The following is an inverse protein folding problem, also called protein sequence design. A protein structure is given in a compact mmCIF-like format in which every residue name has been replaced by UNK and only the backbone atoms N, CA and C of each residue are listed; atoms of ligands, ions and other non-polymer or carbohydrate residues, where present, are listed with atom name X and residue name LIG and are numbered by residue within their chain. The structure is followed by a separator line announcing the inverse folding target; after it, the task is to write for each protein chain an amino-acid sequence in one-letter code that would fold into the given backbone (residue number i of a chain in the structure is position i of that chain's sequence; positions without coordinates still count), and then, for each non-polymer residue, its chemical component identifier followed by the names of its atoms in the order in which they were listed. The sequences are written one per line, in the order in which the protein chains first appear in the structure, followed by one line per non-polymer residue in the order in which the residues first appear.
data_IF_628461144606
#
_entry.id   IF_628461144606
#
_cell.length_a   1.000
_cell.length_b   1.000
_cell.length_c   1.000
_cell.angle_alpha   90.00
_cell.angle_beta   90.00
_cell.angle_gamma   90.00
#
_symmetry.space_group_name_H-M   'P 1'
#
loop_
_entity.id
_entity.type
_entity.pdbx_description
1 polymer ?
#
# COMPACT_ATOMS: atom_id res chain seq x y z
N UNK A 1 1.66 26.76 17.88
CA UNK A 1 1.03 25.91 19.76
C UNK A 1 1.98 27.45 20.79
N UNK A 2 2.77 27.98 20.03
CA UNK A 2 3.69 28.85 20.72
C UNK A 2 3.44 30.44 20.09
N UNK A 3 2.61 30.39 19.14
CA UNK A 3 2.27 31.59 18.39
C UNK A 3 3.05 32.33 17.16
N UNK A 4 3.99 31.49 16.68
CA UNK A 4 4.97 31.73 15.84
C UNK A 4 4.57 30.78 14.26
N UNK A 5 5.63 31.58 13.46
CA UNK A 5 5.45 30.96 12.26
C UNK A 5 3.92 31.33 11.44
N UNK A 6 3.11 30.45 10.48
CA UNK A 6 1.72 29.87 9.43
C UNK A 6 1.36 29.00 9.82
N UNK A 7 0.22 28.71 9.49
CA UNK A 7 -1.15 27.79 9.56
C UNK A 7 -1.81 27.91 8.55
N UNK A 8 -2.02 26.61 8.09
CA UNK A 8 -3.52 26.46 7.29
C UNK A 8 -4.78 26.69 7.81
N UNK A 9 -5.21 27.84 7.69
CA UNK A 9 -7.04 28.01 8.11
C UNK A 9 -7.40 28.32 7.03
N UNK A 10 -8.98 27.09 6.96
CA UNK A 10 -10.41 27.69 5.96
C UNK A 10 -9.52 27.37 4.52
N UNK A 11 -8.48 26.87 4.13
CA UNK A 11 -8.12 26.62 2.87
C UNK A 11 -7.03 28.20 2.47
N UNK A 12 -6.52 29.07 3.35
CA UNK A 12 -5.70 29.85 3.49
C UNK A 12 -4.32 29.96 4.59
N UNK A 13 -2.87 30.00 3.97
CA UNK A 13 -2.00 30.26 5.20
C UNK A 13 -1.91 31.46 5.55
N UNK A 14 -1.97 31.59 7.05
CA UNK A 14 -1.72 33.13 7.54
C UNK A 14 -1.13 32.30 8.62
N UNK A 15 -0.54 34.12 9.01
CA UNK A 15 0.19 33.69 10.36
C UNK A 15 -0.72 33.59 11.61
N UNK A 16 0.38 32.68 12.68
CA UNK A 16 -0.46 32.04 13.75
C UNK A 16 -1.33 32.61 14.85
N UNK A 17 -0.09 34.25 14.78
CA UNK A 17 -0.92 34.65 15.61
C UNK A 17 -2.01 35.96 14.91
N UNK A 18 -2.06 35.86 13.90
CA UNK A 18 -3.78 36.24 13.18
C UNK A 18 -4.72 35.27 13.82
N UNK A 19 -4.37 33.90 13.66
CA UNK A 19 -5.22 32.61 14.07
C UNK A 19 -5.70 32.48 15.44
N UNK A 20 -4.47 32.97 16.64
CA UNK A 20 -4.76 33.06 17.86
C UNK A 20 -5.88 34.19 18.19
N UNK A 21 -5.32 35.54 17.03
CA UNK A 21 -6.53 36.51 18.17
C UNK A 21 -7.73 36.20 17.52
N UNK A 22 -8.17 35.68 16.12
CA UNK A 22 -9.30 35.69 15.85
C UNK A 22 -10.81 34.31 16.49
N UNK A 23 -8.84 33.43 16.96
CA UNK A 23 -10.10 32.34 17.95
C UNK A 23 -10.13 33.09 19.28
N UNK A 24 -9.40 33.58 19.88
CA UNK A 24 -8.83 34.12 21.43
C UNK A 24 -8.34 32.69 21.77
N UNK A 25 -6.91 32.32 21.34
CA UNK A 25 -6.78 31.57 21.56
C UNK A 25 -5.18 32.29 22.35
N UNK A 26 -4.82 31.66 23.18
CA UNK A 26 -3.09 32.31 24.30
C UNK A 26 -2.17 30.99 23.52
N UNK A 27 -1.20 31.62 23.49
CA UNK A 27 0.31 30.86 22.72
C UNK A 27 0.23 30.36 24.30
N UNK A 28 0.79 28.99 23.94
CA UNK A 28 1.47 28.20 25.69
C UNK A 28 2.99 28.88 25.97
N UNK A 29 3.35 29.07 27.14
CA UNK A 29 4.27 29.22 27.94
C UNK A 29 5.14 27.95 28.06
N UNK A 30 6.11 27.90 27.26
CA UNK A 30 6.93 26.83 27.63
C UNK A 30 7.91 26.83 28.84
N UNK A 31 7.61 25.87 30.05
CA UNK A 31 8.45 26.04 31.06
C UNK A 31 9.90 25.05 30.94
N UNK A 32 10.37 25.36 31.51
CA UNK A 32 11.73 24.64 31.42
C UNK A 32 11.73 23.20 30.99
N UNK A 33 13.00 22.94 30.26
CA UNK A 33 12.85 21.85 28.90
C UNK A 33 12.21 20.92 28.21
N UNK A 34 10.71 22.18 28.25
CA UNK A 34 9.79 21.56 26.98
C UNK A 34 9.79 22.61 25.83
N UNK A 35 10.60 23.49 25.96
CA UNK A 35 10.99 23.65 24.42
C UNK A 35 11.51 22.49 23.30
N UNK A 36 12.62 21.90 24.45
CA UNK A 36 13.64 21.03 23.67
C UNK A 36 12.92 19.86 23.42
N UNK A 37 12.00 19.87 24.40
CA UNK A 37 11.20 18.05 24.09
C UNK A 37 10.43 18.02 22.86
N UNK A 38 9.75 19.37 22.44
CA UNK A 38 9.12 19.89 21.73
C UNK A 38 9.37 19.49 20.35
N UNK A 39 11.00 19.29 20.24
CA UNK A 39 11.88 19.16 18.87
C UNK A 39 12.78 18.02 18.60
N UNK A 40 12.90 17.56 19.93
CA UNK A 40 14.19 16.66 20.42
C UNK A 40 13.05 15.08 20.40
N UNK A 41 14.10 14.24 19.64
CA UNK A 41 13.13 12.71 20.11
C UNK A 41 13.21 12.56 18.22
N UNK A 42 11.78 11.08 18.83
CA UNK A 42 11.38 10.46 17.23
C UNK A 42 10.34 11.30 16.80
N UNK A 43 9.41 12.33 17.06
CA UNK A 43 8.25 11.93 17.11
C UNK A 43 8.11 12.71 15.38
N UNK A 44 8.63 13.38 14.68
CA UNK A 44 8.46 13.56 13.53
C UNK A 44 8.68 12.20 12.60
N UNK A 45 9.42 11.31 13.29
CA UNK A 45 9.67 9.85 12.39
C UNK A 45 8.75 8.85 12.37
N UNK A 46 8.05 8.81 13.77
CA UNK A 46 7.03 8.08 14.56
C UNK A 46 6.02 8.70 13.83
N UNK A 47 5.76 9.74 13.58
CA UNK A 47 4.49 10.47 12.90
C UNK A 47 4.60 10.23 11.31
N UNK A 48 5.92 9.97 10.59
CA UNK A 48 5.53 9.03 9.39
C UNK A 48 5.41 7.64 9.36
N UNK A 49 5.94 7.24 10.08
CA UNK A 49 5.64 5.42 10.66
C UNK A 49 4.37 5.49 10.99
N UNK A 50 3.51 6.21 11.50
CA UNK A 50 1.89 6.02 11.77
C UNK A 50 1.19 6.17 10.46
N UNK A 51 1.92 7.27 9.13
CA UNK A 51 1.06 7.10 7.95
C UNK A 51 1.45 6.36 7.16
N UNK A 52 2.71 6.04 6.87
CA UNK A 52 3.32 4.21 6.48
C UNK A 52 2.32 3.10 6.71
N UNK A 53 2.11 3.07 8.00
CA UNK A 53 1.46 1.68 8.86
C UNK A 53 0.09 2.04 7.79
N UNK A 54 -0.48 2.85 8.12
CA UNK A 54 -1.99 3.26 7.55
C UNK A 54 -1.98 3.03 6.19
N UNK A 55 -1.37 3.52 5.39
CA UNK A 55 -1.41 3.69 3.65
C UNK A 55 -0.96 2.58 3.20
N UNK A 56 0.31 1.60 3.99
CA UNK A 56 0.97 0.43 3.00
C UNK A 56 0.06 -0.43 3.39
N UNK A 57 -1.09 -0.96 4.52
CA UNK A 57 -1.90 -1.55 4.31
C UNK A 57 -3.26 -1.54 3.91
N UNK A 58 -3.38 -0.09 3.51
CA UNK A 58 -4.28 -0.03 2.53
C UNK A 58 -4.07 -0.67 1.04
N UNK A 59 -2.66 -0.55 0.49
CA UNK A 59 -1.98 -0.73 -0.85
C UNK A 59 -2.08 -1.88 -0.66
N UNK A 60 -1.20 -3.41 0.82
CA UNK A 60 -1.65 -4.38 1.05
C UNK A 60 -2.88 -5.03 0.61
N UNK A 61 -4.23 -4.49 0.94
CA UNK A 61 -5.58 -4.45 1.03
C UNK A 61 -6.08 -4.59 -0.37
N UNK A 62 -5.81 -3.84 -1.21
CA UNK A 62 -5.96 -3.57 -2.49
C UNK A 62 -5.53 -4.67 -3.16
N UNK A 63 -3.76 -4.79 -3.42
CA UNK A 63 -3.21 -5.62 -4.14
C UNK A 63 -3.56 -6.87 -4.19
N UNK A 64 -4.44 -7.41 -2.93
CA UNK A 64 -4.90 -8.66 -2.71
C UNK A 64 -6.19 -8.97 -3.71
N UNK A 65 -7.06 -8.06 -3.74
CA UNK A 65 -7.96 -7.92 -4.15
C UNK A 65 -7.90 -7.71 -5.87
N UNK A 66 -7.47 -6.61 -6.38
CA UNK A 66 -6.50 -6.26 -7.47
C UNK A 66 -6.16 -7.16 -8.26
N UNK A 67 -5.24 -7.84 -7.64
CA UNK A 67 -4.63 -9.34 -7.88
C UNK A 67 -5.81 -10.32 -8.45
N UNK A 68 -6.03 -10.76 -7.46
CA UNK A 68 -7.95 -11.70 -7.53
C UNK A 68 -8.13 -11.59 -8.77
N UNK A 69 -8.58 -10.09 -9.10
CA UNK A 69 -9.16 -9.88 -10.13
C UNK A 69 -8.53 -10.07 -11.37
N UNK A 70 -7.33 -9.97 -11.37
CA UNK A 70 -6.56 -10.05 -12.82
C UNK A 70 -6.23 -11.74 -12.76
N UNK A 71 -6.35 -12.48 -11.95
CA UNK A 71 -6.05 -13.85 -11.85
C UNK A 71 -7.10 -14.29 -12.71
N UNK A 72 -8.50 -13.53 -12.38
CA UNK A 72 -9.37 -14.78 -13.33
C UNK A 72 -9.88 -13.68 -14.50
N UNK A 73 -9.07 -12.64 -14.51
CA UNK A 73 -9.15 -11.88 -16.21
C UNK A 73 -8.36 -12.19 -17.01
N UNK A 74 -6.72 -13.40 -16.53
CA UNK A 74 -6.09 -13.67 -17.33
C UNK A 74 -6.37 -15.52 -17.24
N UNK A 75 -7.23 -15.90 -16.78
CA UNK A 75 -7.85 -17.59 -16.56
C UNK A 75 -6.95 -18.08 -15.93
N UNK A 76 -5.88 -17.48 -14.65
CA UNK A 76 -4.88 -17.88 -13.87
C UNK A 76 -5.64 -19.30 -12.86
N UNK A 77 -4.77 -20.23 -11.95
CA UNK A 77 -5.06 -21.11 -11.29
C UNK A 77 -5.35 -21.07 -10.25
N UNK A 78 -6.36 -21.33 -9.33
CA UNK A 78 -6.43 -21.35 -7.83
C UNK A 78 -5.48 -22.29 -6.73
N UNK A 79 -5.06 -23.02 -7.49
CA UNK A 79 -4.00 -24.20 -7.30
C UNK A 79 -2.73 -23.53 -6.03
N UNK A 80 -2.33 -22.69 -6.63
CA UNK A 80 -1.03 -21.45 -5.78
C UNK A 80 -1.64 -21.32 -4.74
N UNK A 81 -2.84 -21.01 -4.36
CA UNK A 81 -3.47 -20.66 -3.41
C UNK A 81 -4.05 -21.71 -2.32
N UNK A 82 -3.74 -22.96 -2.71
CA UNK A 82 -4.39 -24.13 -1.79
C UNK A 82 -3.85 -23.81 -0.30
N UNK A 83 -4.39 -24.25 0.51
CA UNK A 83 -4.29 -24.28 1.99
C UNK A 83 -2.86 -24.95 2.54
N UNK A 84 -2.75 -26.29 2.17
CA UNK A 84 -1.89 -27.63 1.74
C UNK A 84 -0.10 -27.00 1.56
N UNK A 85 -0.48 -26.08 0.85
CA UNK A 85 0.81 -25.49 -0.02
C UNK A 85 1.11 -24.72 1.01
N UNK A 86 0.38 -23.48 1.75
CA UNK A 86 1.42 -22.82 2.39
C UNK A 86 1.28 -23.49 4.16
N UNK A 87 1.03 -24.72 4.21
CA UNK A 87 0.90 -25.63 5.44
C UNK A 87 2.48 -26.07 5.53
N UNK A 88 3.15 -26.58 3.99
CA UNK A 88 4.34 -27.16 4.03
C UNK A 88 5.44 -25.59 4.32
N UNK A 89 5.12 -24.11 4.08
CA UNK A 89 6.12 -23.15 4.41
C UNK A 89 5.54 -22.08 4.68
N UNK A 90 5.11 -22.32 6.17
CA UNK A 90 4.19 -21.40 6.96
C UNK A 90 4.14 -19.85 7.37
N UNK A 91 5.06 -19.41 6.68
CA UNK A 91 5.19 -17.61 7.03
C UNK A 91 3.26 -16.58 7.07
N UNK A 92 3.50 -16.30 8.08
CA UNK A 92 1.87 -15.96 8.23
C UNK A 92 1.40 -15.04 7.23
N UNK A 93 2.48 -13.95 6.73
CA UNK A 93 1.71 -13.56 5.75
C UNK A 93 1.29 -13.94 4.09
N UNK A 94 2.26 -15.04 3.78
CA UNK A 94 1.78 -15.83 2.66
C UNK A 94 0.46 -17.00 3.24
N UNK A 95 -0.03 -16.96 4.46
CA UNK A 95 -1.19 -17.82 4.51
C UNK A 95 -2.26 -17.10 4.88
N UNK A 96 -2.11 -15.67 5.29
CA UNK A 96 -2.90 -14.58 5.22
C UNK A 96 -3.57 -14.85 3.86
N UNK A 97 -2.56 -14.01 3.01
CA UNK A 97 -2.87 -13.69 1.36
C UNK A 97 -3.80 -14.92 0.60
N UNK A 98 -2.72 -16.28 0.82
CA UNK A 98 -3.72 -17.08 0.49
C UNK A 98 -4.68 -17.60 0.39
N UNK A 99 -5.72 -17.09 1.71
CA UNK A 99 -6.42 -17.28 2.29
C UNK A 99 -7.41 -16.43 2.12
N UNK A 100 -7.60 -14.75 1.72
CA UNK A 100 -7.39 -13.89 0.97
C UNK A 100 -8.41 -13.89 -0.40
N UNK A 101 -7.24 -14.79 -1.17
CA UNK A 101 -7.76 -14.82 -1.96
C UNK A 101 -8.71 -16.16 -2.51
N UNK A 102 -8.68 -17.26 -1.88
CA UNK A 102 -9.54 -17.79 -2.11
C UNK A 102 -10.88 -17.87 -1.66
N UNK A 103 -11.05 -16.68 -0.25
CA UNK A 103 -12.02 -16.06 0.02
C UNK A 103 -12.86 -15.08 -1.54
N UNK A 104 -12.17 -14.98 -1.96
CA UNK A 104 -12.46 -13.73 -2.90
C UNK A 104 -12.99 -14.57 -4.15
N UNK A 105 -12.19 -15.48 -4.53
CA UNK A 105 -12.74 -15.87 -5.30
C UNK A 105 -13.40 -17.36 -5.42
N UNK A 106 -14.19 -17.43 -4.16
CA UNK A 106 -15.43 -18.85 -4.21
C UNK A 106 -16.22 -18.53 -4.79
N UNK A 107 -16.93 -19.20 -5.65
CA UNK A 107 -17.61 -19.66 -6.22
C UNK A 107 -17.53 -18.94 -8.01
N UNK A 108 -16.42 -19.01 -7.95
CA UNK A 108 -16.63 -17.99 -9.79
C UNK A 108 -16.77 -19.48 -10.84
N UNK A 109 -17.29 -19.21 -11.65
CA UNK A 109 -17.64 -19.76 -13.14
C UNK A 109 -16.54 -19.56 -14.04
N UNK A 110 -15.61 -18.25 -13.65
CA UNK A 110 -14.46 -18.21 -14.63
C UNK A 110 -13.60 -19.10 -14.40
N UNK A 111 -13.46 -19.54 -13.19
CA UNK A 111 -12.18 -20.89 -12.55
C UNK A 111 -12.70 -22.34 -12.60
N UNK A 112 -14.23 -22.37 -12.72
CA UNK A 112 -14.90 -23.86 -12.98
C UNK A 112 -14.19 -24.06 -14.64
N UNK A 113 -14.78 -23.14 -15.27
CA UNK A 113 -14.51 -23.35 -16.76
C UNK A 113 -13.60 -23.56 -17.01
N UNK A 114 -12.12 -23.32 -16.46
CA UNK A 114 -10.82 -23.27 -16.72
C UNK A 114 -9.82 -24.18 -16.04
N UNK A 115 -10.37 -24.84 -15.37
CA UNK A 115 -9.64 -26.01 -14.23
C UNK A 115 -9.05 -26.82 -14.91
N UNK A 116 -9.53 -27.54 -16.45
CA UNK A 116 -9.04 -28.49 -17.17
C UNK A 116 -7.56 -27.74 -18.08
N UNK A 117 -7.74 -26.59 -17.95
CA UNK A 117 -6.72 -25.80 -19.57
C UNK A 117 -5.56 -26.49 -19.22
N UNK A 118 -4.71 -26.89 -20.72
CA UNK A 118 -3.55 -27.17 -20.89
C UNK A 118 -2.00 -26.57 -20.77
N UNK A 119 -2.42 -25.27 -19.64
CA UNK A 119 -1.40 -24.36 -19.39
C UNK A 119 -1.17 -25.38 -18.16
N UNK A 120 0.64 -25.38 -17.83
CA UNK A 120 0.77 -26.56 -17.00
C UNK A 120 1.41 -25.78 -15.81
N UNK A 121 1.63 -23.85 -15.48
CA UNK A 121 1.80 -23.37 -14.78
C UNK A 121 1.64 -21.74 -15.03
N UNK A 122 0.96 -20.67 -14.26
CA UNK A 122 0.72 -19.51 -14.34
C UNK A 122 2.48 -18.81 -14.35
N UNK A 123 2.44 -17.78 -14.82
CA UNK A 123 3.25 -16.64 -14.43
C UNK A 123 3.81 -16.29 -13.06
N UNK A 124 4.87 -16.17 -12.87
CA UNK A 124 5.22 -16.10 -11.10
C UNK A 124 4.58 -14.60 -10.52
N UNK A 125 4.14 -13.64 -11.64
CA UNK A 125 3.39 -12.43 -10.94
C UNK A 125 1.54 -13.01 -10.85
N UNK A 126 1.19 -14.07 -11.25
CA UNK A 126 -0.11 -14.60 -10.93
C UNK A 126 0.14 -15.57 -9.73
N UNK A 127 1.00 -16.69 -9.88
CA UNK A 127 1.29 -17.80 -8.95
C UNK A 127 1.74 -17.45 -8.05
N UNK A 128 2.83 -16.49 -7.69
CA UNK A 128 3.51 -16.43 -6.55
C UNK A 128 2.97 -15.09 -6.02
N UNK A 129 2.00 -14.47 -5.44
CA UNK A 129 0.79 -13.61 -4.62
C UNK A 129 1.30 -13.57 -3.27
N UNK A 130 0.71 -15.17 -2.84
CA UNK A 130 1.44 -15.10 -1.85
C UNK A 130 2.68 -14.73 -1.12
N UNK A 131 3.27 -15.20 -2.03
CA UNK A 131 4.57 -15.05 -1.54
C UNK A 131 5.51 -13.54 -1.74
N UNK A 132 5.13 -12.42 -2.66
CA UNK A 132 4.99 -11.65 -2.76
C UNK A 132 4.62 -10.60 -1.81
N UNK A 133 3.28 -10.64 -1.67
CA UNK A 133 2.68 -9.94 -0.70
C UNK A 133 2.35 -10.48 -0.13
N UNK A 134 2.90 -11.62 0.63
CA UNK A 134 2.71 -11.98 2.41
C UNK A 134 4.68 -11.66 2.54
N UNK A 135 5.31 -11.80 1.80
CA UNK A 135 6.90 -10.59 2.08
C UNK A 135 6.59 -9.23 3.29
N UNK A 136 5.82 -8.76 1.83
CA UNK A 136 5.47 -7.14 2.84
C UNK A 136 4.46 -7.54 3.53
N UNK A 137 3.36 -8.12 3.94
CA UNK A 137 2.82 -8.26 5.20
C UNK A 137 3.79 -8.13 6.29
N UNK A 138 4.72 -8.97 6.24
CA UNK A 138 5.50 -9.24 7.57
C UNK A 138 6.54 -8.29 7.40
N UNK A 139 6.97 -7.30 6.35
CA UNK A 139 7.66 -5.94 6.70
C UNK A 139 6.68 -5.11 7.60
N UNK A 140 5.49 -4.73 6.76
CA UNK A 140 4.55 -4.28 7.29
C UNK A 140 4.38 -3.89 9.10
N UNK A 141 3.71 -5.86 9.16
CA UNK A 141 3.43 -5.73 10.61
C UNK A 141 5.05 -5.84 11.67
N UNK A 142 6.23 -5.61 11.17
CA UNK A 142 7.31 -5.21 11.80
C UNK A 142 7.25 -4.01 11.89
N UNK A 143 7.14 -3.30 10.79
CA UNK A 143 7.11 -1.69 11.63
C UNK A 143 6.28 -1.27 12.67
N UNK A 144 4.69 -1.83 12.57
CA UNK A 144 3.22 -1.71 13.19
C UNK A 144 3.97 -1.85 14.79
N UNK A 145 4.34 -2.60 14.59
CA UNK A 145 5.13 -3.78 16.29
C UNK A 145 6.29 -2.56 16.65
N UNK A 146 6.93 -2.21 15.80
CA UNK A 146 7.90 -1.37 16.70
C UNK A 146 7.71 0.03 16.78
N UNK A 147 6.49 0.75 16.09
CA UNK A 147 5.81 1.58 16.31
C UNK A 147 5.00 2.04 17.80
N UNK A 148 4.55 1.07 17.89
CA UNK A 148 3.39 0.54 18.80
C UNK A 148 4.54 0.65 20.20
N UNK A 149 5.84 0.41 20.10
CA UNK A 149 6.59 0.30 21.20
C UNK A 149 6.40 1.48 21.52
N UNK A 150 7.40 2.58 20.05
CA UNK A 150 7.78 4.07 20.23
C UNK A 150 6.39 4.94 20.46
N UNK A 151 5.47 4.92 20.25
CA UNK A 151 4.39 5.59 20.36
C UNK A 151 3.85 5.96 22.18
N UNK A 152 4.69 4.82 22.59
CA UNK A 152 4.26 4.39 23.81
C UNK A 152 5.74 4.38 25.16
N UNK A 153 6.92 5.52 24.01
CA UNK A 153 8.19 5.42 25.25
C UNK A 153 8.40 6.73 24.91
N UNK A 154 9.20 7.17 25.97
CA UNK A 154 9.89 8.77 26.31
C UNK A 154 11.08 8.16 25.80
N UNK A 155 11.20 9.25 24.58
CA UNK A 155 11.89 9.33 23.48
C UNK A 155 12.76 11.13 23.26
N UNK A 156 13.40 11.13 24.77
CA UNK A 156 13.78 12.57 24.70
C UNK A 156 15.08 12.37 25.54
N UNK A 157 15.75 13.22 25.78
CA UNK A 157 17.37 13.94 26.69
C UNK A 157 17.40 14.57 27.49
N UNK A 158 17.72 14.97 28.51
CA UNK A 158 17.57 13.86 29.62
C UNK A 158 16.00 13.50 30.21
N UNK A 159 16.15 12.03 30.57
CA UNK A 159 14.85 11.59 31.18
C UNK A 159 15.18 11.55 32.63
N UNK A 160 13.94 12.52 32.87
CA UNK A 160 13.71 12.63 34.55
C UNK A 160 13.13 11.54 34.81
N UNK A 161 13.35 10.76 35.69
CA UNK A 161 12.75 9.18 36.28
C UNK A 161 12.27 9.60 37.61
N UNK A 162 12.63 10.53 38.10
CA UNK A 162 11.93 11.24 39.57
C UNK A 162 12.55 12.40 40.10
N UNK A 163 12.53 12.78 40.90
CA UNK A 163 13.18 14.21 41.54
C UNK A 163 15.02 13.96 41.88
N UNK A 164 15.07 12.89 42.10
CA UNK A 164 16.50 12.73 42.09
C UNK A 164 17.29 12.08 41.19
N UNK A 165 16.35 11.61 40.47
CA UNK A 165 17.27 10.67 39.40
C UNK A 165 17.13 11.40 37.81
N UNK A 166 17.83 11.98 37.09
CA UNK A 166 18.10 11.95 35.60
C UNK A 166 18.94 11.18 34.91
N UNK A 167 18.57 11.00 34.03
CA UNK A 167 19.40 10.12 32.95
C UNK A 167 19.99 10.58 32.17
N UNK A 168 21.10 10.88 31.11
CA UNK A 168 21.25 11.00 30.19
C UNK A 168 21.25 10.04 29.24
N UNK A 169 21.38 9.91 28.15
CA UNK A 169 20.71 8.36 27.11
C UNK A 169 20.48 8.81 25.52
N UNK A 170 20.57 8.06 25.01
CA UNK A 170 20.09 7.72 23.54
C UNK A 170 19.00 7.41 23.39
N UNK A 171 17.52 7.72 24.00
CA UNK A 171 16.23 7.56 23.65
C UNK A 171 15.62 8.38 22.72
N UNK A 172 16.54 9.32 22.42
CA UNK A 172 15.93 10.28 21.07
C UNK A 172 16.51 9.73 19.86
N UNK A 173 17.33 8.58 19.52
CA UNK A 173 17.68 8.21 18.71
C UNK A 173 17.23 6.98 17.84
N UNK A 174 16.60 7.39 16.52
CA UNK A 174 15.33 7.34 15.90
C UNK A 174 15.65 6.21 14.70
N UNK A 175 17.25 4.97 14.83
CA UNK A 175 17.48 4.29 14.43
C UNK A 175 16.65 2.94 14.18
N UNK A 176 15.76 2.57 15.52
CA UNK A 176 14.98 1.68 15.66
C UNK A 176 13.66 1.78 13.81
N UNK A 177 13.58 2.97 14.29
CA UNK A 177 12.06 3.41 13.24
C UNK A 177 12.78 3.64 12.18
N UNK A 178 13.78 4.17 11.62
CA UNK A 178 14.95 4.22 10.44
C UNK A 178 15.11 3.17 9.55
N UNK A 179 15.02 1.69 10.10
CA UNK A 179 15.50 0.83 9.77
C UNK A 179 14.09 -0.03 9.35
N UNK A 180 13.28 -0.17 10.18
CA UNK A 180 12.01 -0.20 10.05
C UNK A 180 11.56 0.45 8.93
N UNK A 181 11.36 1.71 8.51
CA UNK A 181 11.06 2.40 7.56
C UNK A 181 11.62 2.37 6.34
N UNK A 182 12.69 2.05 6.08
CA UNK A 182 13.19 1.66 4.66
C UNK A 182 13.04 0.48 4.30
N UNK A 183 12.69 -0.57 5.61
CA UNK A 183 12.56 -2.20 4.95
C UNK A 183 10.69 -2.16 4.47
N UNK A 184 9.71 -1.27 4.92
CA UNK A 184 8.36 -1.28 4.81
C UNK A 184 8.11 -0.40 3.16
N UNK A 185 9.60 0.67 3.11
CA UNK A 185 9.78 1.40 1.57
C UNK A 185 9.81 0.28 0.65
N UNK A 186 10.56 -0.68 1.03
CA UNK A 186 11.54 -2.04 -0.17
C UNK A 186 9.87 -2.81 -0.42
N UNK A 187 9.45 -3.23 0.61
CA UNK A 187 7.94 -4.00 1.11
C UNK A 187 7.05 -3.45 -0.12
N UNK A 188 6.74 -1.81 0.18
CA UNK A 188 5.97 -1.32 -0.80
C UNK A 188 6.18 -1.30 -2.15
N UNK A 189 7.08 -1.26 -2.79
CA UNK A 189 7.91 -1.18 -3.93
C UNK A 189 7.51 -2.72 -4.51
N UNK A 190 7.92 -3.62 -4.01
CA UNK A 190 7.47 -4.72 -4.45
C UNK A 190 6.28 -5.32 -4.47
N UNK A 191 5.01 -4.46 -3.93
CA UNK A 191 4.00 -4.43 -4.24
C UNK A 191 3.38 -3.86 -5.51
N UNK A 192 4.06 -2.87 -5.91
CA UNK A 192 4.18 -2.30 -6.93
C UNK A 192 4.78 -2.77 -8.28
N UNK A 193 6.16 -3.47 -8.16
CA UNK A 193 6.72 -4.27 -8.98
C UNK A 193 5.97 -5.69 -9.85
N UNK A 194 5.63 -6.18 -8.45
CA UNK A 194 4.98 -7.67 -9.17
C UNK A 194 3.32 -6.91 -9.86
N UNK A 195 2.77 -6.23 -9.12
CA UNK A 195 1.65 -5.04 -9.96
C UNK A 195 1.77 -4.85 -11.27
N UNK A 196 2.83 -4.11 -11.78
CA UNK A 196 3.34 -3.65 -12.96
C UNK A 196 3.11 -4.97 -13.99
N UNK A 197 3.93 -6.22 -13.45
CA UNK A 197 4.38 -7.30 -13.96
C UNK A 197 2.94 -8.12 -14.32
N UNK A 198 1.73 -7.84 -13.61
CA UNK A 198 0.84 -8.44 -14.02
C UNK A 198 -0.15 -7.84 -15.20
N UNK A 199 -0.12 -6.05 -14.98
CA UNK A 199 -0.42 -4.83 -15.70
C UNK A 199 0.51 -5.62 -17.35
N UNK A 200 1.67 -5.53 -17.23
CA UNK A 200 2.60 -6.06 -18.43
C UNK A 200 1.90 -7.44 -19.13
N UNK A 201 1.90 -8.62 -18.03
CA UNK A 201 1.27 -9.79 -18.88
C UNK A 201 0.03 -9.66 -19.53
N UNK A 202 -0.80 -8.72 -18.86
CA UNK A 202 -2.56 -8.62 -19.59
C UNK A 202 -2.32 -8.10 -21.01
N UNK A 203 -1.54 -7.72 -21.29
CA UNK A 203 -1.11 -6.52 -22.39
C UNK A 203 -0.64 -7.52 -23.64
N UNK A 204 -0.34 -8.99 -23.27
CA UNK A 204 0.80 -9.78 -24.20
C UNK A 204 -0.12 -10.34 -25.00
N UNK A 205 -1.99 -10.37 -24.74
CA UNK A 205 -2.38 -11.31 -25.19
C UNK A 205 -2.41 -12.77 -25.50
N UNK A 206 -2.02 -13.18 -24.73
CA UNK A 206 -1.05 -14.64 -24.11
C UNK A 206 -2.67 -15.71 -23.13
N UNK A 207 -3.26 -15.13 -23.09
CA UNK A 207 -4.51 -15.15 -22.45
C UNK A 207 -5.75 -16.01 -23.35
N UNK A 208 -6.74 -16.75 -23.64
CA UNK A 208 -7.62 -16.93 -24.27
C UNK A 208 -8.61 -16.19 -24.52
N UNK A 209 -9.05 -15.51 -25.48
CA UNK A 209 -10.13 -14.23 -25.52
C UNK A 209 -9.66 -12.84 -25.01
N UNK A 210 -8.30 -12.68 -24.58
CA UNK A 210 -8.13 -11.38 -24.04
C UNK A 210 -7.28 -11.08 -25.40
N UNK A 211 -7.77 -10.08 -25.93
CA UNK A 211 -6.52 -9.29 -26.68
C UNK A 211 -5.39 -8.82 -26.63
N UNK A 212 -4.58 -8.36 -27.50
CA UNK A 212 -3.31 -7.80 -26.88
C UNK A 212 -3.62 -6.46 -26.77
N UNK A 213 -2.99 -5.58 -26.05
CA UNK A 213 -3.44 -4.18 -25.34
C UNK A 213 -4.16 -4.41 -24.84
N UNK A 214 -4.96 -5.21 -24.17
CA UNK A 214 -6.64 -5.30 -24.17
C UNK A 214 -7.65 -4.65 -24.99
N UNK A 215 -7.62 -4.89 -26.16
CA UNK A 215 -7.87 -3.57 -27.44
C UNK A 215 -8.34 -4.35 -28.50
N UNK A 216 -9.37 -4.69 -29.47
CA UNK A 216 -9.54 -4.87 -30.16
C UNK A 216 -9.08 -4.01 -31.44
N UNK A 217 -8.89 -4.14 -32.56
CA UNK A 217 -8.39 -3.07 -33.73
C UNK A 217 -7.01 -2.44 -33.23
N UNK A 218 -6.19 -3.61 -32.48
CA UNK A 218 -4.48 -3.01 -32.19
C UNK A 218 -4.20 -2.56 -33.61
N UNK A 219 -3.00 -1.47 -33.86
CA UNK A 219 -2.93 -0.88 -34.84
C UNK A 219 -3.66 0.29 -35.38
N UNK A 220 -5.09 0.42 -34.94
CA UNK A 220 -5.23 1.61 -35.30
C UNK A 220 -5.63 2.18 -33.96
N UNK A 221 -6.05 1.51 -32.63
CA UNK A 221 -5.79 1.33 -31.27
C UNK A 221 -5.15 1.27 -30.86
N UNK A 222 -4.06 2.17 -29.74
CA UNK A 222 -2.78 1.76 -28.78
C UNK A 222 -3.21 0.80 -27.50
N UNK A 223 -4.59 1.19 -27.10
CA UNK A 223 -5.14 0.37 -25.84
C UNK A 223 -4.37 0.87 -24.57
N UNK A 224 -3.90 -0.21 -23.69
CA UNK A 224 -3.99 -0.11 -22.84
C UNK A 224 -2.37 0.22 -23.03
N UNK A 225 -1.49 0.21 -23.80
CA UNK A 225 0.29 -0.10 -23.81
C UNK A 225 0.58 1.56 -22.68
N UNK A 226 0.28 2.87 -22.77
CA UNK A 226 0.29 4.16 -21.89
C UNK A 226 0.20 3.91 -20.92
N UNK A 227 -0.77 3.24 -20.66
CA UNK A 227 -0.90 3.21 -18.87
C UNK A 227 0.22 1.61 -18.37
N UNK A 228 0.57 1.09 -18.44
CA UNK A 228 1.86 0.12 -18.86
C UNK A 228 3.06 0.98 -19.02
N UNK A 229 3.19 2.21 -19.58
CA UNK A 229 4.68 2.75 -19.49
C UNK A 229 4.58 3.55 -18.41
N UNK A 230 3.06 4.16 -17.75
CA UNK A 230 2.97 4.89 -16.89
C UNK A 230 3.71 3.93 -15.63
N UNK A 231 2.73 2.75 -15.50
CA UNK A 231 2.96 1.72 -14.29
C UNK A 231 4.35 1.81 -13.98
N UNK A 232 5.22 1.39 -15.50
CA UNK A 232 6.60 0.43 -15.11
C UNK A 232 7.55 2.23 -14.97
N UNK A 233 7.13 2.84 -15.22
CA UNK A 233 7.99 4.42 -15.02
C UNK A 233 8.11 4.53 -13.79
N UNK A 234 7.05 4.38 -12.71
CA UNK A 234 6.55 4.49 -11.29
C UNK A 234 7.26 3.49 -10.82
N UNK A 235 7.38 1.96 -11.02
CA UNK A 235 7.77 0.85 -10.28
C UNK A 235 10.01 1.16 -10.40
N UNK A 236 10.18 1.75 -12.00
CA UNK A 236 11.58 2.27 -11.95
C UNK A 236 12.16 2.83 -10.86
N UNK A 237 11.48 4.24 -10.81
CA UNK A 237 11.21 5.47 -10.15
C UNK A 237 11.25 4.70 -8.42
N UNK A 238 9.99 4.16 -7.88
CA UNK A 238 10.34 3.42 -6.62
C UNK A 238 11.68 2.64 -5.95
N UNK A 239 12.08 1.59 -7.32
CA UNK A 239 13.71 1.05 -7.05
C UNK A 239 14.80 2.04 -6.73
N UNK A 240 14.93 3.39 -7.17
CA UNK A 240 16.09 4.31 -6.74
C UNK A 240 15.58 5.25 -5.35
N UNK A 241 14.21 5.04 -5.11
CA UNK A 241 13.25 6.06 -4.03
C UNK A 241 13.61 4.47 -2.90
N UNK A 242 14.00 3.22 -2.96
CA UNK A 242 14.48 2.01 -2.19
C UNK A 242 15.67 2.15 -1.79
N UNK A 243 16.60 2.96 -1.92
CA UNK A 243 17.62 3.32 -0.82
C UNK A 243 17.78 3.71 -0.17
N UNK A 244 18.53 2.52 1.08
CA UNK A 244 17.89 3.03 2.24
C UNK A 244 18.55 4.43 2.82
N UNK A 245 18.07 4.67 3.57
CA UNK A 245 18.91 6.44 4.26
C UNK A 245 19.55 5.78 5.53
N UNK A 246 18.53 5.11 6.31
CA UNK A 246 19.44 4.57 7.19
C UNK A 246 20.74 3.92 7.46
N UNK A 247 21.09 3.70 6.46
CA UNK A 247 22.58 2.74 6.51
C UNK A 247 23.43 4.36 6.18
N UNK A 248 23.04 5.52 6.39
CA UNK A 248 23.81 6.67 6.21
C UNK A 248 23.93 7.37 7.46
N UNK A 249 25.12 7.88 7.85
CA UNK A 249 25.32 9.04 8.72
C UNK A 249 26.12 10.13 8.83
N UNK A 250 25.89 11.77 9.09
CA UNK A 250 26.51 12.41 9.35
C UNK A 250 27.03 13.27 10.45
N UNK A 251 28.36 13.25 10.26
CA UNK A 251 28.45 14.13 12.13
C UNK A 251 27.62 15.58 11.55
N UNK A 252 27.55 15.95 13.34
CA UNK A 252 27.09 17.05 13.39
C UNK A 252 27.20 17.82 14.74
N UNK A 253 27.03 18.77 15.46
CA UNK A 253 26.78 19.62 16.90
C UNK A 253 28.35 19.35 16.81
N UNK A 254 29.53 19.83 15.90
CA UNK A 254 30.60 19.48 16.14
C UNK A 254 31.29 18.18 16.85
N UNK A 255 30.26 17.56 16.41
CA UNK A 255 30.72 15.91 16.50
C UNK A 255 30.02 15.15 17.82
N UNK A 256 29.64 15.98 18.37
CA UNK A 256 28.17 15.58 20.03
C UNK A 256 27.75 14.26 19.09
N UNK A 257 27.25 15.18 18.13
CA UNK A 257 26.48 13.90 16.83
C UNK A 257 26.87 13.09 15.82
N UNK A 258 27.63 12.55 15.84
CA UNK A 258 28.72 11.71 15.34
C UNK A 258 28.08 10.50 14.52
N UNK A 259 26.36 10.25 14.94
CA UNK A 259 25.56 9.30 14.39
C UNK A 259 24.61 9.35 14.38
N UNK A 260 23.74 9.67 13.19
CA UNK A 260 22.23 10.30 13.37
C UNK A 260 21.81 9.21 12.75
N UNK A 261 20.28 8.95 12.86
CA UNK A 261 19.62 8.00 11.94
C UNK A 261 19.27 7.97 10.66
N UNK A 262 18.89 9.07 10.33
CA UNK A 262 18.25 9.58 8.89
C UNK A 262 17.04 8.96 8.80
N UNK A 263 16.17 8.85 9.99
CA UNK A 263 14.79 8.40 9.60
C UNK A 263 14.13 9.34 9.10
N UNK A 264 14.16 10.54 9.59
CA UNK A 264 13.17 11.52 8.65
C UNK A 264 12.95 11.27 7.30
N UNK A 265 13.95 11.30 6.50
CA UNK A 265 14.40 10.82 5.35
C UNK A 265 13.71 9.55 4.65
N UNK A 266 14.18 8.42 5.59
CA UNK A 266 13.28 6.92 5.65
C UNK A 266 11.47 6.80 5.26
N UNK A 267 11.56 7.83 6.36
CA UNK A 267 10.07 8.06 6.73
C UNK A 267 9.63 8.38 5.38
N UNK A 268 10.10 9.61 4.73
CA UNK A 268 9.54 10.40 3.49
C UNK A 268 9.43 10.02 2.12
N UNK A 269 10.75 8.92 2.38
CA UNK A 269 10.64 8.01 1.26
C UNK A 269 9.98 7.07 1.32
N UNK A 270 9.51 6.42 2.14
CA UNK A 270 8.21 5.42 2.18
C UNK A 270 6.75 5.90 1.74
N UNK A 271 6.58 6.88 2.04
CA UNK A 271 5.24 7.91 1.89
C UNK A 271 5.69 8.35 0.33
N UNK A 272 6.07 8.33 -0.60
CA UNK A 272 6.82 8.78 -2.13
C UNK A 272 6.44 7.19 -2.43
N UNK A 273 6.95 6.53 -2.33
CA UNK A 273 6.57 4.73 -2.69
C UNK A 273 5.32 4.45 -2.77
N UNK A 274 4.86 4.86 -1.67
CA UNK A 274 3.27 4.07 -1.63
C UNK A 274 2.32 4.76 -2.31
N UNK A 275 2.86 6.47 -2.26
CA UNK A 275 2.19 7.04 -3.08
C UNK A 275 2.27 6.68 -4.92
N UNK A 276 3.30 6.18 -5.51
CA UNK A 276 3.51 5.84 -6.47
C UNK A 276 2.79 4.00 -6.62
N UNK A 277 2.63 3.79 -5.27
CA UNK A 277 2.42 2.52 -5.45
C UNK A 277 0.60 2.27 -5.49
N UNK A 278 -0.17 3.59 -4.77
CA UNK A 278 -1.51 3.49 -4.75
C UNK A 278 -1.46 3.92 -6.41
N UNK A 279 -1.26 4.71 -7.19
CA UNK A 279 -0.81 4.85 -8.37
C UNK A 279 -0.95 3.75 -9.62
N UNK A 280 -0.01 2.91 -9.33
CA UNK A 280 -0.02 1.74 -10.14
C UNK A 280 -0.80 0.88 -9.84
N UNK A 281 -1.64 0.27 -8.72
CA UNK A 281 -2.61 -0.16 -7.92
C UNK A 281 -3.68 0.20 -8.41
N UNK A 282 -3.75 1.43 -9.09
CA UNK A 282 -5.40 2.33 -9.38
C UNK A 282 -4.83 1.74 -11.07
N UNK A 283 -4.26 1.77 -11.94
CA UNK A 283 -3.61 1.43 -13.32
C UNK A 283 -3.98 -0.37 -13.17
N UNK A 284 -3.36 -1.06 -12.64
CA UNK A 284 -3.74 -2.53 -12.58
C UNK A 284 -5.37 -2.75 -11.98
N UNK A 285 -6.20 -2.53 -11.45
CA UNK A 285 -7.31 -2.07 -11.31
C UNK A 285 -8.00 -1.94 -12.76
N UNK A 286 -7.68 -0.45 -13.38
CA UNK A 286 -8.54 -0.68 -14.09
C UNK A 286 -8.05 -1.48 -15.65
N UNK A 287 -6.89 -2.15 -15.72
CA UNK A 287 -6.08 -3.02 -16.51
C UNK A 287 -7.20 -4.52 -16.19
N UNK A 288 -7.47 -5.07 -15.05
CA UNK A 288 -7.51 -6.08 -14.30
C UNK A 288 -9.41 -6.10 -14.96
N UNK A 289 -10.12 -4.97 -14.79
CA UNK A 289 -11.34 -5.14 -15.19
C UNK A 289 -11.89 -5.19 -16.60
N UNK A 290 -11.42 -4.18 -17.38
CA UNK A 290 -10.66 -4.73 -18.66
C UNK A 290 -10.68 -6.24 -19.52
N UNK A 291 -9.54 -6.51 -18.91
CA UNK A 291 -9.09 -8.28 -18.87
C UNK A 291 -10.68 -8.85 -18.71
N UNK A 292 -11.12 -8.52 -17.26
CA UNK A 292 -12.17 -9.51 -16.93
C UNK A 292 -13.59 -9.50 -17.60
N UNK A 293 -13.49 -8.25 -18.36
CA UNK A 293 -14.58 -7.91 -19.52
C UNK A 293 -15.07 -8.54 -20.65
N UNK A 294 -13.87 -9.38 -20.71
CA UNK A 294 -13.48 -10.74 -21.92
C UNK A 294 -13.99 -12.23 -21.48
N UNK A 295 -14.61 -11.85 -20.45
CA UNK A 295 -14.54 -13.48 -19.70
C UNK A 295 -16.26 -13.22 -19.76
N UNK A 296 -16.85 -12.17 -19.73
CA UNK A 296 -18.61 -12.54 -20.07
C UNK A 296 -18.96 -13.71 -20.66
N UNK A 297 -19.93 -15.01 -20.90
CA UNK A 297 -21.07 -14.34 -20.01
C UNK A 297 -20.16 -14.98 -18.34
N UNK A 298 -19.52 -15.63 -18.48
CA UNK A 298 -19.06 -16.38 -16.96
C UNK A 298 -19.09 -15.18 -15.71
N UNK A 299 -19.24 -15.86 -14.76
CA UNK A 299 -19.56 -14.79 -13.67
C UNK A 299 -18.18 -15.33 -12.31
N UNK A 300 -17.84 -14.27 -11.76
CA UNK A 300 -16.66 -14.30 -10.79
C UNK A 300 -17.56 -15.03 -9.71
N UNK A 301 -16.66 -14.89 -8.80
CA UNK A 301 -17.23 -14.64 -6.80
C UNK A 301 -17.70 -13.26 -6.55
N UNK A 302 -19.06 -13.48 -5.90
CA UNK A 302 -19.70 -12.68 -6.03
C UNK A 302 -18.90 -11.52 -5.24
N UNK A 303 -18.12 -11.35 -4.70
CA UNK A 303 -17.73 -10.28 -4.11
C UNK A 303 -16.22 -9.35 -5.46
N UNK A 304 -15.91 -10.11 -6.36
CA UNK A 304 -14.85 -9.09 -7.35
C UNK A 304 -16.26 -8.77 -8.50
N UNK A 305 -17.60 -9.84 -8.73
CA UNK A 305 -18.72 -9.37 -9.86
C UNK A 305 -19.02 -7.84 -9.15
N UNK A 306 -19.29 -7.74 -7.65
CA UNK A 306 -19.65 -6.39 -7.29
C UNK A 306 -18.80 -5.16 -7.55
N UNK A 307 -17.46 -5.81 -7.49
CA UNK A 307 -16.22 -4.62 -7.62
C UNK A 307 -16.02 -4.49 -8.89
N UNK A 308 -16.67 -5.26 -10.07
CA UNK A 308 -16.59 -4.83 -11.38
C UNK A 308 -17.63 -4.23 -12.04
N UNK A 309 -18.88 -4.72 -11.60
CA UNK A 309 -20.05 -4.08 -11.40
C UNK A 309 -19.96 -2.56 -11.20
N UNK A 310 -19.58 -2.19 -9.71
CA UNK A 310 -19.18 -0.72 -9.41
C UNK A 310 -17.89 -0.26 -10.27
N UNK A 311 -16.97 -0.69 -10.64
CA UNK A 311 -15.88 0.35 -11.43
C UNK A 311 -16.61 0.51 -12.73
N UNK A 312 -17.35 -0.26 -13.59
CA UNK A 312 -18.52 0.19 -14.36
C UNK A 312 -19.32 1.12 -14.20
N UNK A 313 -19.84 1.67 -13.23
CA UNK A 313 -20.57 2.60 -13.29
C UNK A 313 -19.64 3.94 -13.09
N UNK A 314 -18.38 3.99 -12.80
CA UNK A 314 -17.16 5.04 -12.69
C UNK A 314 -16.35 5.20 -14.14
N UNK A 315 -15.96 3.86 -14.93
CA UNK A 315 -15.61 4.08 -15.87
C UNK A 315 -15.81 3.20 -17.00
N UNK A 316 -16.21 3.43 -17.98
CA UNK A 316 -16.86 2.19 -19.00
C UNK A 316 -15.64 1.67 -19.67
N UNK A 317 -16.28 0.74 -20.31
CA UNK A 317 -15.26 -0.20 -20.94
C UNK A 317 -14.65 0.10 -22.00
N UNK A 318 -13.55 0.14 -22.34
CA UNK A 318 -12.84 1.16 -23.85
C UNK A 318 -13.02 0.16 -24.86
N UNK A 319 -13.71 0.88 -25.52
CA UNK A 319 -13.58 -0.21 -27.25
C UNK A 319 -12.77 0.44 -28.26
N UNK A 320 -12.31 1.74 -27.86
CA UNK A 320 -11.47 2.59 -28.55
C UNK A 320 -10.37 3.36 -27.50
N UNK A 321 -9.41 4.04 -28.42
CA UNK A 321 -8.56 4.63 -27.74
C UNK A 321 -8.86 5.98 -26.87
N UNK A 322 -9.16 6.46 -25.86
CA UNK A 322 -9.39 7.74 -25.24
C UNK A 322 -8.34 8.50 -24.36
N UNK A 323 -8.79 9.54 -23.77
CA UNK A 323 -7.59 9.86 -22.83
C UNK A 323 -7.81 8.93 -21.29
N UNK A 324 -7.14 7.95 -21.22
CA UNK A 324 -6.88 7.14 -20.37
C UNK A 324 -6.34 7.92 -18.92
N UNK A 325 -5.73 9.06 -18.93
CA UNK A 325 -5.26 9.75 -17.80
C UNK A 325 -6.51 10.20 -17.02
N UNK A 326 -7.37 9.97 -17.24
CA UNK A 326 -9.27 10.91 -16.37
C UNK A 326 -9.49 9.71 -15.62
N UNK A 327 -9.26 7.97 -16.31
CA UNK A 327 -9.53 6.82 -15.80
C UNK A 327 -8.58 6.56 -14.66
N UNK A 328 -7.37 7.11 -15.05
CA UNK A 328 -6.23 7.00 -13.69
C UNK A 328 -6.32 7.60 -12.40
N UNK A 329 -7.05 8.41 -12.67
CA UNK A 329 -7.52 9.72 -11.83
C UNK A 329 -8.58 9.14 -10.98
N UNK A 330 -9.38 8.58 -11.75
CA UNK A 330 -10.76 8.11 -11.15
C UNK A 330 -10.02 6.89 -9.90
N UNK A 331 -9.11 6.01 -11.05
CA UNK A 331 -9.08 4.93 -9.92
C UNK A 331 -8.20 5.09 -8.84
N UNK A 332 -7.53 6.33 -9.29
CA UNK A 332 -6.06 6.55 -7.96
C UNK A 332 -7.58 7.19 -6.79
N UNK A 333 -8.62 7.61 -7.17
CA UNK A 333 -9.64 8.19 -5.80
C UNK A 333 -9.72 7.09 -5.27
N UNK A 334 -10.51 5.65 -6.45
CA UNK A 334 -10.94 4.62 -5.70
C UNK A 334 -10.38 3.98 -4.44
N UNK A 335 -9.01 4.43 -5.19
CA UNK A 335 -7.63 3.50 -4.23
C UNK A 335 -8.09 4.16 -3.34
N UNK A 336 -7.98 5.47 -2.57
CA UNK A 336 -7.01 6.45 -1.68
C UNK A 336 -8.55 6.59 -0.53
N UNK A 337 -9.27 6.67 -1.25
CA UNK A 337 -10.89 6.86 -0.67
C UNK A 337 -11.39 5.20 -0.22
N UNK A 338 -10.35 4.21 -0.40
CA UNK A 338 -10.52 2.74 0.13
C UNK A 338 -12.47 2.21 -0.73
N UNK A 339 -12.64 3.14 -1.35
CA UNK A 339 -14.17 2.50 -1.90
C UNK A 339 -14.21 1.18 -2.31
N UNK A 340 -13.57 0.20 -3.06
CA UNK A 340 -13.29 -1.10 -2.95
C UNK A 340 -13.33 -1.95 -1.65
N UNK A 341 -12.29 -0.89 -0.90
CA UNK A 341 -12.23 -1.93 0.64
C UNK A 341 -13.21 -1.68 1.13
N UNK A 342 -14.15 -0.95 0.94
CA UNK A 342 -15.77 -0.19 2.32
C UNK A 342 -16.66 -1.69 1.06
N UNK A 343 -16.76 -1.81 -0.17
CA UNK A 343 -17.42 -2.35 -0.86
C UNK A 343 -17.31 -4.01 -0.37
N UNK A 344 -16.08 -4.42 -0.51
CA UNK A 344 -15.92 -6.01 0.01
C UNK A 344 -16.13 -5.95 1.57
N UNK A 345 -16.46 -5.00 2.52
CA UNK A 345 -16.37 -5.16 3.44
C UNK A 345 -18.22 -5.51 3.31
N UNK A 346 -18.46 -4.56 2.60
CA UNK A 346 -20.12 -4.29 2.91
C UNK A 346 -20.81 -5.71 2.09
N UNK A 347 -19.85 -6.38 0.98
CA UNK A 347 -20.78 -7.53 0.96
C UNK A 347 -20.27 -8.69 1.18
N UNK A 348 -19.30 -8.84 1.70
CA UNK A 348 -19.04 -9.69 3.06
C UNK A 348 -20.26 -10.42 4.00
N UNK A 349 -20.19 -8.71 4.74
CA UNK A 349 -21.37 -8.54 6.07
C UNK A 349 -22.58 -8.90 5.22
N UNK A 350 -23.05 -8.64 4.03
CA UNK A 350 -24.49 -8.59 3.43
C UNK A 350 -25.03 -10.54 2.91
N UNK A 351 -23.37 -10.67 2.58
CA UNK A 351 -23.44 -12.85 2.03
C UNK A 351 -23.36 -13.36 3.26
N UNK A 352 -23.14 -13.06 4.63
CA UNK A 352 -22.45 -13.97 5.84
C UNK A 352 -21.14 -14.37 5.31
N UNK A 353 -20.37 -13.73 4.54
CA UNK A 353 -18.96 -14.53 4.57
C UNK A 353 -17.93 -13.71 5.28
N UNK A 354 -17.04 -14.73 5.33
CA UNK A 354 -16.01 -14.66 6.13
C UNK A 354 -14.46 -14.93 5.94
N UNK A 355 -13.56 -14.01 6.11
CA UNK A 355 -11.86 -14.29 5.41
C UNK A 355 -11.84 -15.93 6.21
N UNK A 356 -11.42 -16.46 5.42
CA UNK A 356 -10.82 -17.30 5.67
C UNK A 356 -9.29 -17.58 5.80
N UNK A 357 -8.94 -17.14 6.73
CA UNK A 357 -7.61 -16.87 7.55
C UNK A 357 -7.09 -17.05 8.18
N UNK A 358 -5.86 -17.68 8.85
CA UNK A 358 -5.72 -17.71 10.20
C UNK A 358 -5.32 -16.71 11.04
N UNK A 359 -5.29 -15.61 10.14
CA UNK A 359 -4.04 -14.26 10.96
C UNK A 359 -4.33 -12.79 10.40
N UNK A 360 -6.07 -13.09 10.72
CA UNK A 360 -6.81 -11.78 10.58
C UNK A 360 -6.33 -10.66 11.24
N UNK A 361 -6.66 -11.03 12.30
CA UNK A 361 -6.21 -9.92 13.53
C UNK A 361 -5.08 -9.12 13.62
N UNK A 362 -3.84 -9.90 13.20
CA UNK A 362 -2.44 -9.62 12.49
C UNK A 362 -2.11 -8.68 11.52
N UNK A 363 -2.81 -8.72 10.68
CA UNK A 363 -2.75 -7.98 9.29
C UNK A 363 -4.01 -7.37 9.09
N UNK A 364 -5.07 -7.28 9.93
CA UNK A 364 -6.45 -6.18 9.05
C UNK A 364 -6.66 -5.38 10.51
N UNK A 365 -6.11 -5.59 11.64
CA UNK A 365 -5.88 -4.29 12.63
C UNK A 365 -4.67 -3.74 13.10
N UNK A 366 -5.54 -2.51 13.59
CA UNK A 366 -4.39 -1.50 13.85
C UNK A 366 -3.91 -1.92 15.43
#
# INVERSE_FOLDING_TARGET
MIGLGKVQYQGKTIPTQELFEKNKLKPLELGPKEGLALINGTQFIAAHGVMVVHKLQHCLRHADIIGAMMLEGLQGSMKPFFEELHQLRPFKGNQHVAGRIRTLLQGSEILEDHIDCERVQDPYSLRCMPQVHGASRNAWLHLKELLEIELNSVTDNPVIINDELTISGGNFHGQPLAMALDYAALAASEIGNISDRRIYLALEGNSPGVPKLLMNDTGINSGYMILQYTSAALASENKSLCFPASADSIPTSLGQEDHVSMGSISGRKALNIIENVEKILAIELLTSAQAFEYRKPLKSGIVLDEIHTFLRTKVAFAENDRVFADDIEIGIEIIQNREIIDLVEKVMKEKDLSWNTPHLDEFETY
#
